data_IF_440352809008
#
_entry.id   IF_440352809008
#
_cell.length_a   1.000
_cell.length_b   1.000
_cell.length_c   1.000
_cell.angle_alpha   90.00
_cell.angle_beta   90.00
_cell.angle_gamma   90.00
#
_symmetry.space_group_name_H-M   'P 1'
#
loop_
_entity.id
_entity.type
_entity.pdbx_description
1 polymer ?
#
# COMPACT_ATOMS: atom_id res chain seq x y z
N UNK A 1 4.52 2.63 -24.75
CA UNK A 1 4.80 3.09 -23.69
C UNK A 1 5.11 2.22 -22.49
N UNK A 2 6.32 1.75 -21.77
CA UNK A 2 5.90 0.61 -20.59
C UNK A 2 5.43 0.88 -19.60
N UNK A 3 4.47 0.40 -18.58
CA UNK A 3 4.07 0.86 -17.57
C UNK A 3 4.84 0.79 -16.35
N UNK A 4 4.56 2.18 -16.03
CA UNK A 4 5.35 2.51 -15.11
C UNK A 4 5.15 0.99 -13.55
N UNK A 5 4.44 1.10 -13.23
CA UNK A 5 4.31 -0.09 -11.91
C UNK A 5 4.81 -1.31 -12.50
N UNK A 6 5.07 -1.87 -13.39
CA UNK A 6 5.27 -3.34 -14.32
C UNK A 6 7.31 -3.05 -14.31
N UNK A 7 7.49 -1.70 -14.55
CA UNK A 7 8.55 -1.15 -15.00
C UNK A 7 9.15 -0.99 -13.63
N UNK A 8 8.78 -0.79 -11.97
CA UNK A 8 9.37 -0.22 -10.51
C UNK A 8 10.43 -1.17 -10.17
N UNK A 9 11.68 -0.69 -9.91
CA UNK A 9 12.51 -1.56 -9.83
C UNK A 9 12.38 -1.86 -7.85
N UNK A 10 13.40 -3.14 -7.60
CA UNK A 10 13.11 -3.57 -5.94
C UNK A 10 14.28 -1.97 -5.30
N UNK A 11 14.84 -1.39 -5.63
CA UNK A 11 16.04 -0.29 -5.27
C UNK A 11 15.06 0.82 -5.74
N UNK A 12 14.02 1.27 -5.74
CA UNK A 12 13.23 2.21 -6.56
C UNK A 12 13.49 3.12 -5.25
N UNK A 13 14.00 3.92 -5.05
CA UNK A 13 14.38 5.28 -4.21
C UNK A 13 12.77 6.09 -3.76
N UNK A 14 11.99 6.23 -4.78
CA UNK A 14 10.55 6.61 -4.96
C UNK A 14 9.70 6.05 -4.42
N UNK A 15 9.95 4.91 -4.86
CA UNK A 15 8.77 3.55 -4.54
C UNK A 15 9.36 2.42 -3.69
N UNK A 16 9.79 2.73 -2.36
CA UNK A 16 10.11 1.68 -1.54
C UNK A 16 9.29 0.45 -1.73
N UNK A 17 9.59 -0.36 -2.36
CA UNK A 17 9.15 -2.13 -2.25
C UNK A 17 9.43 -2.82 -1.11
N UNK A 18 8.70 -3.50 -0.17
CA UNK A 18 9.24 -3.69 1.01
C UNK A 18 8.50 -5.22 1.50
N UNK A 19 7.75 -5.57 0.69
CA UNK A 19 6.75 -6.75 0.94
C UNK A 19 6.44 -7.50 -0.58
N UNK A 20 6.04 -8.11 -0.95
CA UNK A 20 5.35 -9.29 -2.09
C UNK A 20 4.78 -10.69 -1.71
N UNK A 21 3.95 -10.57 -2.33
CA UNK A 21 2.83 -12.29 -2.34
C UNK A 21 3.16 -12.56 -3.55
N UNK A 22 2.51 -13.96 -3.73
CA UNK A 22 2.85 -14.66 -5.49
C UNK A 22 2.40 -13.68 -6.35
N UNK A 23 1.17 -12.99 -5.89
CA UNK A 23 0.65 -12.01 -6.50
C UNK A 23 0.58 -10.66 -7.03
N UNK A 24 1.02 -9.98 -5.60
CA UNK A 24 0.11 -8.77 -5.00
C UNK A 24 2.41 -8.67 -4.69
N UNK A 25 2.20 -7.09 -4.96
CA UNK A 25 3.43 -6.26 -4.61
C UNK A 25 2.83 -5.07 -3.08
N UNK A 26 3.85 -4.80 -2.34
CA UNK A 26 3.20 -3.31 -1.33
C UNK A 26 4.47 -2.97 -1.68
N UNK A 27 4.11 -1.26 -1.81
CA UNK A 27 5.20 -0.42 -2.08
C UNK A 27 4.87 0.87 -0.96
N UNK A 28 6.02 2.00 -0.45
CA UNK A 28 5.24 2.78 0.58
C UNK A 28 5.69 3.49 -0.67
N UNK A 29 3.85 4.40 -0.04
CA UNK A 29 3.94 6.08 -1.24
C UNK A 29 4.52 6.49 -0.52
N UNK A 30 5.11 7.74 -1.80
CA UNK A 30 5.79 8.77 -1.48
C UNK A 30 5.62 9.73 -1.05
N UNK A 31 4.03 10.38 -0.89
CA UNK A 31 3.79 10.80 0.43
C UNK A 31 3.19 10.06 1.30
N UNK A 32 3.45 10.71 2.45
CA UNK A 32 3.29 9.92 4.17
C UNK A 32 2.93 11.18 4.62
N UNK A 33 1.91 11.86 4.60
CA UNK A 33 1.31 12.93 4.90
C UNK A 33 0.27 11.89 5.99
N UNK A 34 -0.64 10.65 5.56
CA UNK A 34 -0.91 9.88 6.79
C UNK A 34 0.53 8.53 6.89
N UNK A 35 0.74 8.60 7.93
CA UNK A 35 2.02 7.47 8.03
C UNK A 35 1.47 5.99 7.50
N UNK A 36 2.38 5.67 7.05
CA UNK A 36 2.45 4.47 6.26
C UNK A 36 1.48 3.81 5.14
N UNK A 37 1.15 4.68 4.99
CA UNK A 37 -0.05 5.10 3.35
C UNK A 37 1.00 4.09 2.53
N UNK A 38 0.33 3.06 1.56
CA UNK A 38 1.09 2.14 1.06
C UNK A 38 -0.06 2.13 -0.55
N UNK A 39 0.74 1.93 -1.71
CA UNK A 39 0.28 1.17 -2.67
C UNK A 39 0.89 -0.14 -2.96
N UNK A 40 -0.82 -1.18 -3.25
CA UNK A 40 -0.38 -2.86 -3.76
C UNK A 40 -0.72 -2.87 -4.88
N UNK A 41 -0.12 -3.04 -5.55
CA UNK A 41 -0.36 -3.65 -7.18
C UNK A 41 -0.53 -5.03 -7.48
N UNK A 42 -1.23 -5.50 -8.41
CA UNK A 42 -0.53 -6.69 -8.98
C UNK A 42 0.94 -7.12 -9.88
N UNK A 43 1.54 -7.95 -9.34
CA UNK A 43 2.50 -8.34 -9.91
C UNK A 43 2.34 -8.68 -11.66
N UNK A 44 1.52 -9.04 -12.08
CA UNK A 44 1.38 -9.46 -13.69
C UNK A 44 0.69 -7.69 -14.37
N UNK A 45 0.61 -7.31 -15.32
CA UNK A 45 0.08 -6.07 -16.06
C UNK A 45 -1.39 -6.83 -16.02
N UNK A 46 -2.41 -5.97 -15.28
CA UNK A 46 -3.74 -6.02 -15.68
C UNK A 46 -4.92 -4.80 -15.13
N UNK A 47 -5.18 -4.19 -16.12
CA UNK A 47 -5.60 -3.38 -15.57
C UNK A 47 -7.38 -3.10 -15.52
N UNK A 48 -8.09 -4.08 -15.44
CA UNK A 48 -9.72 -3.86 -15.07
C UNK A 48 -9.52 -5.30 -13.85
N UNK A 49 -10.43 -4.36 -12.92
CA UNK A 49 -10.92 -5.85 -11.67
C UNK A 49 -11.76 -7.14 -12.40
N UNK A 50 -12.72 -6.67 -13.21
CA UNK A 50 -12.78 -7.96 -13.72
C UNK A 50 -11.86 -9.68 -14.34
N UNK A 51 -10.60 -8.87 -14.60
CA UNK A 51 -9.90 -9.81 -15.27
C UNK A 51 -9.06 -10.60 -14.36
N UNK A 52 -9.08 -9.99 -12.55
CA UNK A 52 -8.38 -10.76 -11.63
C UNK A 52 -8.84 -12.10 -11.51
N UNK A 53 -8.07 -13.19 -11.29
CA UNK A 53 -8.24 -14.16 -11.02
C UNK A 53 -9.02 -14.36 -9.69
N UNK A 54 -9.40 -15.17 -9.47
CA UNK A 54 -10.04 -15.71 -7.99
C UNK A 54 -8.86 -15.81 -7.01
N UNK A 55 -7.90 -16.74 -7.56
CA UNK A 55 -6.56 -16.54 -6.61
C UNK A 55 -6.07 -15.05 -6.08
N UNK A 56 -6.02 -14.46 -7.15
CA UNK A 56 -5.37 -12.99 -7.17
C UNK A 56 -6.24 -12.22 -6.29
N UNK A 57 -7.93 -11.93 -5.91
CA UNK A 57 -8.87 -11.89 -5.42
C UNK A 57 -8.79 -12.01 -3.88
N UNK A 58 -8.55 -13.42 -3.64
CA UNK A 58 -8.25 -14.32 -2.29
C UNK A 58 -6.94 -13.56 -1.58
N UNK A 59 -6.21 -13.61 -1.99
CA UNK A 59 -4.73 -13.08 -1.86
C UNK A 59 -4.74 -11.99 -1.56
N UNK A 60 -5.62 -11.07 -2.32
CA UNK A 60 -5.60 -9.36 -1.86
C UNK A 60 -5.81 -9.12 -0.73
N UNK A 61 -7.34 -10.16 -0.78
CA UNK A 61 -8.19 -9.82 0.92
C UNK A 61 -7.18 -10.37 2.27
N UNK A 62 -6.59 -11.21 1.94
CA UNK A 62 -5.93 -11.87 3.11
C UNK A 62 -4.56 -10.99 3.87
N UNK A 63 -4.14 -10.30 2.11
CA UNK A 63 -3.11 -9.41 2.10
C UNK A 63 -3.48 -8.00 3.20
N UNK A 64 -4.62 -7.85 2.93
CA UNK A 64 -5.70 -6.65 3.56
C UNK A 64 -5.32 -6.89 4.91
N UNK A 65 -5.52 -7.79 5.28
CA UNK A 65 -5.61 -8.22 6.70
C UNK A 65 -4.38 -8.46 7.32
N UNK A 66 -3.63 -9.08 7.04
CA UNK A 66 -2.34 -8.60 7.34
C UNK A 66 -1.71 -7.60 7.29
N UNK A 67 -1.85 -6.08 6.26
CA UNK A 67 -1.32 -5.44 6.43
C UNK A 67 -2.09 -4.34 7.61
N UNK A 68 -3.51 -4.95 7.85
CA UNK A 68 -3.78 -4.18 8.81
C UNK A 68 -3.44 -4.35 10.01
N UNK A 69 -3.10 -5.75 10.40
CA UNK A 69 -2.64 -6.26 11.58
C UNK A 69 -1.63 -5.87 11.69
N UNK A 70 -0.42 -5.63 10.56
CA UNK A 70 1.25 -5.05 10.59
C UNK A 70 1.01 -3.55 11.17
N UNK A 71 0.25 -3.07 10.51
CA UNK A 71 0.09 -1.19 10.61
C UNK A 71 -0.64 -1.02 12.24
N UNK A 72 -1.36 -1.43 12.84
CA UNK A 72 -1.39 -2.00 14.10
C UNK A 72 -0.88 -2.05 15.07
N UNK A 73 -0.05 -3.17 15.25
CA UNK A 73 0.92 -2.88 15.46
C UNK A 73 2.07 -2.53 16.12
N UNK A 74 2.90 -1.53 14.45
CA UNK A 74 3.55 -1.00 14.23
C UNK A 74 3.56 0.25 14.70
N UNK A 75 2.11 0.99 14.36
CA UNK A 75 1.72 2.36 14.48
C UNK A 75 0.55 2.94 15.50
N UNK A 76 0.22 1.67 15.32
CA UNK A 76 -1.29 1.71 15.95
C UNK A 76 -2.27 2.50 15.72
N UNK A 77 -2.30 1.70 14.51
CA UNK A 77 -3.20 2.38 13.39
C UNK A 77 -5.05 2.07 13.67
N UNK A 78 -5.98 3.35 14.07
CA UNK A 78 -7.71 3.20 14.54
C UNK A 78 -8.30 2.34 13.11
N UNK A 79 -8.00 3.10 11.97
CA UNK A 79 -8.81 2.51 11.04
C UNK A 79 -8.53 2.50 9.81
N UNK A 80 -8.97 2.28 8.58
CA UNK A 80 -8.19 1.82 7.09
C UNK A 80 -9.04 2.59 6.24
N UNK A 81 -8.52 3.32 5.06
CA UNK A 81 -9.23 3.37 3.63
C UNK A 81 -8.86 2.42 2.64
N UNK A 82 -9.54 2.28 2.10
CA UNK A 82 -8.87 1.57 1.01
C UNK A 82 -9.41 1.90 -0.37
N UNK A 83 -9.12 1.98 -1.41
CA UNK A 83 -9.79 2.31 -2.49
C UNK A 83 -8.38 2.01 -3.81
N UNK A 84 -9.10 1.72 -4.91
CA UNK A 84 -8.92 1.61 -6.60
C UNK A 84 -9.28 2.37 -6.86
N UNK A 85 -8.23 3.60 -7.50
CA UNK A 85 -8.65 4.23 -8.61
C UNK A 85 -7.06 4.57 -9.44
N UNK A 86 -7.98 4.22 -10.77
CA UNK A 86 -6.99 4.12 -12.16
C UNK A 86 -7.28 5.09 -12.76
N UNK A 87 -7.27 6.28 -12.51
CA UNK A 87 -8.15 7.43 -13.34
C UNK A 87 -6.73 8.29 -14.12
N UNK A 88 -5.77 8.00 -13.34
CA UNK A 88 -4.27 8.52 -14.48
C UNK A 88 -4.14 8.44 -15.16
N UNK A 89 -4.16 6.85 -15.59
CA UNK A 89 -3.72 6.41 -16.97
C UNK A 89 -4.80 6.70 -18.02
N UNK A 90 -5.98 6.90 -17.90
CA UNK A 90 -7.13 7.48 -18.78
C UNK A 90 -7.03 8.77 -18.73
N UNK A 91 -5.90 9.57 -18.54
CA UNK A 91 -5.77 10.86 -19.32
C UNK A 91 -4.84 10.99 -20.26
N UNK A 92 -4.07 9.49 -20.41
CA UNK A 92 -3.07 9.70 -21.48
C UNK A 92 -4.35 9.07 -23.10
N UNK A 93 -2.88 9.25 -24.25
CA UNK A 93 -3.70 9.48 -25.27
C UNK A 93 -3.85 7.88 -25.68
N UNK A 94 -3.32 6.89 -24.87
CA UNK A 94 -3.02 5.28 -25.32
C UNK A 94 -3.17 4.94 -23.60
N UNK A 95 -3.99 4.97 -23.49
CA UNK A 95 -4.34 3.96 -21.55
C UNK A 95 -4.01 3.08 -21.58
N UNK A 96 -3.40 2.39 -20.73
CA UNK A 96 -2.47 1.50 -20.34
C UNK A 96 -2.82 1.13 -18.34
N UNK A 97 -3.91 1.03 -17.94
CA UNK A 97 -4.26 1.41 -16.84
C UNK A 97 -3.24 0.15 -16.19
N UNK A 98 -3.24 -0.14 -14.91
CA UNK A 98 -2.74 -1.12 -14.13
C UNK A 98 -3.27 -1.21 -12.90
N UNK A 99 -3.68 -2.41 -12.34
CA UNK A 99 -4.57 -2.68 -11.01
C UNK A 99 -3.36 -1.79 -9.95
N UNK A 100 -3.75 -1.10 -9.01
CA UNK A 100 -3.32 -0.54 -7.95
C UNK A 100 -4.57 -0.17 -7.01
N UNK A 101 -4.01 -0.42 -6.02
CA UNK A 101 -4.96 -0.17 -4.16
C UNK A 101 -4.20 0.70 -3.24
N UNK A 102 -4.78 1.63 -3.06
CA UNK A 102 -4.45 2.36 -1.70
C UNK A 102 -4.70 2.05 -0.45
N UNK A 103 -4.10 1.41 0.24
CA UNK A 103 -3.90 1.55 1.92
C UNK A 103 -3.74 2.39 2.58
N UNK A 104 -4.45 3.02 3.02
CA UNK A 104 -4.35 4.38 4.18
C UNK A 104 -4.51 4.14 5.45
N UNK A 105 -3.48 4.04 6.27
CA UNK A 105 -3.75 3.48 7.57
C UNK A 105 -4.15 4.91 8.05
N UNK A 106 -4.99 5.54 9.56
CA UNK A 106 -5.84 6.36 9.81
C UNK A 106 -5.86 6.17 11.14
N UNK A 107 -5.59 7.12 12.14
CA UNK A 107 -4.98 7.53 13.19
C UNK A 107 -6.22 8.77 14.06
N UNK A 108 -6.87 7.98 15.65
CA UNK A 108 -7.35 9.16 16.31
C UNK A 108 -5.92 9.72 17.26
N UNK A 109 -4.72 9.82 17.14
CA UNK A 109 -4.09 9.67 18.26
C UNK A 109 -2.53 10.30 17.23
N UNK A 110 -1.79 11.32 17.74
CA UNK A 110 -0.70 11.49 16.94
C UNK A 110 0.74 9.94 17.19
N UNK A 111 1.15 9.95 16.44
CA UNK A 111 2.13 8.75 16.20
C UNK A 111 3.56 9.45 16.08
N UNK A 112 4.22 8.95 17.18
CA UNK A 112 5.72 9.12 17.09
C UNK A 112 6.78 8.30 15.70
N UNK A 113 7.29 8.47 14.94
CA UNK A 113 8.05 7.53 14.10
C UNK A 113 8.79 8.85 12.99
N UNK A 114 10.13 7.46 13.20
CA UNK A 114 11.42 8.05 12.51
C UNK A 114 11.52 9.36 12.99
N UNK A 115 11.59 9.69 14.10
CA UNK A 115 11.71 11.33 14.49
C UNK A 115 11.17 12.31 14.44
N UNK A 116 9.90 11.72 13.75
CA UNK A 116 8.51 12.80 13.44
C UNK A 116 7.40 12.46 14.07
N UNK A 117 6.65 13.54 14.43
CA UNK A 117 5.00 13.44 14.53
C UNK A 117 4.38 13.43 13.33
N UNK A 118 3.48 12.30 13.04
CA UNK A 118 2.26 11.97 12.59
C UNK A 118 1.24 12.72 12.64
N UNK A 119 0.23 13.26 12.49
CA UNK A 119 -1.00 13.93 12.90
C UNK A 119 -2.31 13.67 11.72
N UNK A 120 -3.32 12.57 12.16
CA UNK A 120 -4.40 12.72 10.96
C UNK A 120 -5.14 13.57 11.31
N UNK A 121 -5.77 14.85 11.23
CA UNK A 121 -6.63 16.21 11.52
C UNK A 121 -7.74 15.74 10.43
N UNK A 122 -8.22 14.75 10.06
CA UNK A 122 -9.49 14.29 9.47
C UNK A 122 -10.08 12.97 9.30
N UNK A 123 -9.36 12.70 11.08
CA UNK A 123 -9.68 11.13 11.56
C UNK A 123 -11.24 11.02 11.60
N UNK A 124 -11.79 9.93 11.36
CA UNK A 124 -13.32 10.03 11.07
C UNK A 124 -13.31 10.52 9.61
N UNK A 125 -13.48 11.20 9.39
CA UNK A 125 -13.69 11.97 7.90
C UNK A 125 -12.96 11.40 6.66
N UNK A 126 -13.12 12.22 5.03
CA UNK A 126 -12.75 12.22 4.16
C UNK A 126 -11.17 12.97 4.43
N UNK A 127 -10.08 12.37 4.06
CA UNK A 127 -8.62 12.82 3.94
C UNK A 127 -8.64 13.59 3.05
N UNK A 128 -7.92 15.04 3.07
CA UNK A 128 -7.62 15.62 2.15
C UNK A 128 -6.04 15.17 1.33
N UNK A 129 -6.71 15.19 0.11
CA UNK A 129 -5.70 14.41 -0.73
C UNK A 129 -4.73 15.22 -1.61
N UNK A 130 -5.21 16.50 -1.46
CA UNK A 130 -4.10 17.82 -1.73
C UNK A 130 -2.80 17.90 -0.49
N UNK A 131 -3.00 17.47 0.40
CA UNK A 131 -1.85 17.39 1.56
C UNK A 131 -0.43 16.33 0.96
N UNK A 132 0.80 17.11 0.65
CA UNK A 132 1.13 16.52 0.66
C UNK A 132 2.57 16.71 1.49
N UNK A 133 3.51 15.18 2.02
CA UNK A 133 4.42 15.27 3.46
C UNK A 133 5.40 14.08 2.48
N UNK A 134 6.41 14.95 2.16
CA UNK A 134 7.93 14.60 1.80
C UNK A 134 8.41 13.92 2.90
N UNK A 135 9.16 12.93 2.97
CA UNK A 135 9.96 12.49 4.25
C UNK A 135 11.75 12.08 3.38
N UNK A 136 12.26 12.43 4.21
CA UNK A 136 13.74 12.30 3.69
C UNK A 136 13.59 9.92 3.81
N UNK A 137 14.81 9.51 2.48
CA UNK A 137 14.82 8.69 2.07
C UNK A 137 14.94 7.27 3.28
N UNK A 138 15.66 8.31 4.52
CA UNK A 138 16.37 7.16 5.63
C UNK A 138 14.73 6.90 6.24
N UNK A 139 13.75 7.96 6.45
CA UNK A 139 12.76 7.84 7.52
C UNK A 139 11.73 7.19 6.25
N UNK A 140 11.90 7.10 5.36
CA UNK A 140 11.02 6.06 4.56
C UNK A 140 10.99 4.76 4.41
N UNK A 141 12.38 4.80 4.87
CA UNK A 141 12.87 3.37 4.81
C UNK A 141 12.81 2.75 6.60
N UNK A 142 12.64 3.55 7.23
CA UNK A 142 12.53 3.36 8.85
C UNK A 142 11.52 2.41 8.80
N UNK A 143 9.77 3.45 8.40
CA UNK A 143 8.72 3.52 8.26
C UNK A 143 8.37 1.86 7.24
N UNK A 144 8.77 1.67 6.16
CA UNK A 144 8.94 0.80 5.00
C UNK A 144 9.58 -0.61 5.85
N UNK A 145 10.82 -0.65 6.39
CA UNK A 145 11.41 -1.75 7.34
C UNK A 145 10.82 -2.25 8.30
N UNK A 146 9.98 -1.47 9.30
CA UNK A 146 9.12 -1.60 10.06
C UNK A 146 7.59 -2.39 10.16
N UNK A 147 7.01 -1.96 8.29
CA UNK A 147 5.63 -2.43 8.18
C UNK A 147 6.36 -4.23 7.30
N UNK A 148 7.33 -4.20 7.01
CA UNK A 148 8.09 -5.06 5.87
C UNK A 148 8.25 -5.98 7.52
N UNK A 149 8.94 -6.15 8.49
CA UNK A 149 9.47 -7.26 9.83
C UNK A 149 8.05 -7.49 10.61
N UNK A 150 7.05 -6.79 10.04
CA UNK A 150 5.65 -7.24 10.87
C UNK A 150 4.53 -7.68 10.06
N UNK A 151 4.76 -7.81 8.85
CA UNK A 151 4.07 -8.77 7.89
C UNK A 151 4.82 -10.37 7.70
N UNK A 152 4.04 -11.13 8.10
CA UNK A 152 4.62 -12.74 7.87
C UNK A 152 4.97 -12.81 6.67
N UNK A 153 6.03 -14.04 6.75
CA UNK A 153 6.08 -14.34 5.46
C UNK A 153 5.20 -14.71 5.01
N UNK A 154 4.85 -14.98 3.05
CA UNK A 154 3.67 -15.12 2.65
C UNK A 154 3.71 -16.15 2.59
N UNK A 155 2.62 -17.33 3.10
CA UNK A 155 2.40 -18.51 3.40
C UNK A 155 1.77 -19.02 1.94
N UNK A 156 1.96 -20.35 1.17
CA UNK A 156 1.09 -20.30 0.21
C UNK A 156 -0.27 -20.27 0.57
N UNK A 157 -1.17 -19.99 -0.15
CA UNK A 157 -2.62 -19.29 -0.33
C UNK A 157 -3.48 -20.52 -0.17
N UNK A 158 -2.91 -22.34 0.18
CA UNK A 158 -3.88 -23.23 0.52
C UNK A 158 -4.00 -23.35 1.91
N UNK A 159 -3.98 -22.68 3.03
CA UNK A 159 -4.87 -22.75 4.11
C UNK A 159 -5.97 -21.19 4.27
N UNK A 160 -7.04 -21.33 3.61
CA UNK A 160 -7.51 -20.32 4.20
C UNK A 160 -8.60 -20.88 5.51
N UNK A 161 -8.57 -20.88 6.60
CA UNK A 161 -9.50 -21.44 7.74
C UNK A 161 -10.73 -21.87 7.05
N UNK A 162 -11.17 -22.94 7.67
CA UNK A 162 -12.50 -23.70 7.24
C UNK A 162 -13.18 -22.62 8.31
N UNK A 163 -14.50 -21.92 8.02
CA UNK A 163 -15.35 -21.10 8.38
C UNK A 163 -16.00 -22.33 9.98
#
# INVERSE_FOLDING_TARGET
MTCPICTTQPDDTEHLRFYETPNWRVVLAPNQTLLGRCAISTKRHVGDLAALTPTEVLELFALIGRFEAAARAVFGATMFNWSCYMNHHYREAHPDPHIHWWAVPRYDHPVDCAGRIFADPDFGGPYDHARWRDLPLAARRQISAALGAALPDAAPTDTLPSA
#
